data_IF_568220019022
#
_entry.id   IF_568220019022
#
_cell.length_a   1.000
_cell.length_b   1.000
_cell.length_c   1.000
_cell.angle_alpha   90.00
_cell.angle_beta   90.00
_cell.angle_gamma   90.00
#
_symmetry.space_group_name_H-M   'P 1'
#
loop_
_entity.id
_entity.type
_entity.pdbx_description
1 polymer ?
#
# COMPACT_ATOMS: atom_id res chain seq x y z
N UNK A 1 -7.78 16.11 14.79
CA UNK A 1 -7.82 14.87 14.44
C UNK A 1 -9.13 14.76 13.99
N UNK A 2 -9.26 13.09 12.81
CA UNK A 2 -10.09 13.01 12.25
C UNK A 2 -11.79 12.66 13.02
N UNK A 3 -12.58 13.17 12.36
CA UNK A 3 -13.93 12.68 12.75
C UNK A 3 -14.36 11.34 12.90
N UNK A 4 -15.06 10.71 13.91
CA UNK A 4 -15.53 9.69 14.03
C UNK A 4 -16.18 8.84 12.45
N UNK A 5 -16.76 9.47 11.88
CA UNK A 5 -17.48 9.54 10.41
C UNK A 5 -15.84 9.26 9.50
N UNK A 6 -14.65 9.95 9.45
CA UNK A 6 -13.73 9.83 8.64
C UNK A 6 -12.95 8.57 9.11
N UNK A 7 -12.75 8.48 10.83
CA UNK A 7 -12.21 7.13 11.38
C UNK A 7 -12.88 5.57 10.67
N UNK A 8 -14.49 5.25 11.00
CA UNK A 8 -15.19 4.73 9.95
C UNK A 8 -15.11 4.07 8.70
N UNK A 9 -14.59 5.23 7.91
CA UNK A 9 -14.35 5.28 6.58
C UNK A 9 -13.18 4.69 6.22
N UNK A 10 -12.00 5.10 7.19
CA UNK A 10 -10.70 4.74 7.12
C UNK A 10 -10.51 3.23 7.41
N UNK A 11 -11.27 2.91 8.58
CA UNK A 11 -11.22 1.40 8.62
C UNK A 11 -11.86 0.29 7.58
N UNK A 12 -12.83 0.80 7.31
CA UNK A 12 -13.79 0.34 6.00
C UNK A 12 -13.11 0.25 5.02
N UNK A 13 -11.93 1.15 4.52
CA UNK A 13 -10.88 1.04 3.67
C UNK A 13 -9.71 0.32 3.91
N UNK A 14 -9.41 0.41 4.34
CA UNK A 14 -8.07 -0.36 4.95
C UNK A 14 -8.75 -2.02 5.36
N UNK A 15 -10.01 -2.39 5.90
CA UNK A 15 -10.04 -3.46 5.82
C UNK A 15 -10.16 -4.22 4.50
N UNK A 16 -10.54 -3.83 3.21
CA UNK A 16 -10.99 -3.79 2.10
C UNK A 16 -9.54 -4.14 1.22
N UNK A 17 -8.16 -3.30 1.46
CA UNK A 17 -7.36 -3.18 0.77
C UNK A 17 -6.25 -4.18 1.86
N UNK A 18 -6.19 -4.36 3.10
CA UNK A 18 -5.47 -4.98 3.77
C UNK A 18 -6.38 -6.13 3.64
N UNK A 19 -6.51 -6.98 2.71
CA UNK A 19 -6.52 -8.79 2.68
C UNK A 19 -5.29 -9.52 3.28
N UNK A 20 -5.66 -10.94 3.62
CA UNK A 20 -4.82 -11.73 3.55
C UNK A 20 -3.30 -11.70 2.55
N UNK A 21 -4.01 -11.66 0.85
CA UNK A 21 -2.93 -11.86 -0.36
C UNK A 21 -2.19 -10.32 -0.04
N UNK A 22 -3.22 -9.18 0.08
CA UNK A 22 -2.51 -8.00 0.10
C UNK A 22 -1.09 -8.15 1.12
N UNK A 23 -1.23 -8.79 2.57
CA UNK A 23 -0.14 -8.90 3.04
C UNK A 23 1.07 -10.03 2.93
N UNK A 24 0.42 -11.08 1.95
CA UNK A 24 1.21 -12.10 1.60
C UNK A 24 2.49 -11.37 0.31
N UNK A 25 1.77 -10.59 -0.59
CA UNK A 25 2.94 -9.44 -1.10
C UNK A 25 3.63 -8.90 -0.69
N UNK A 26 2.90 -7.76 0.36
CA UNK A 26 3.94 -6.89 1.24
C UNK A 26 4.73 -7.69 1.75
N UNK A 27 4.74 -8.91 2.67
CA UNK A 27 5.84 -9.71 2.92
C UNK A 27 7.05 -10.69 2.42
N UNK A 28 6.76 -10.74 1.07
CA UNK A 28 7.34 -11.04 0.13
C UNK A 28 8.37 -9.80 -0.71
N UNK A 29 7.84 -8.56 -0.26
CA UNK A 29 8.58 -7.60 -0.68
C UNK A 29 9.83 -7.63 0.11
N UNK A 30 10.42 -8.31 1.15
CA UNK A 30 11.63 -8.60 1.94
C UNK A 30 11.84 -6.86 2.23
N UNK A 31 13.24 -6.72 1.96
CA UNK A 31 13.65 -5.35 2.45
C UNK A 31 12.77 -4.07 1.84
N UNK A 32 11.71 -4.26 0.37
CA UNK A 32 10.88 -3.47 0.20
C UNK A 32 9.60 -3.21 1.11
N UNK A 33 9.47 -4.10 2.23
CA UNK A 33 8.11 -4.75 2.64
C UNK A 33 7.55 -2.86 3.28
N UNK A 34 8.71 -2.00 3.48
CA UNK A 34 8.02 -0.76 4.33
C UNK A 34 7.51 0.78 3.18
N UNK A 35 8.52 0.39 1.60
CA UNK A 35 8.12 1.07 0.62
C UNK A 35 6.72 0.18 0.22
N UNK A 36 6.72 -1.23 -0.40
CA UNK A 36 5.24 -1.49 -0.83
C UNK A 36 4.03 -0.87 0.33
N UNK A 37 3.94 -1.25 1.76
CA UNK A 37 3.14 -0.64 2.53
C UNK A 37 2.78 0.54 2.68
N UNK A 38 4.01 1.43 2.67
CA UNK A 38 3.63 2.77 2.17
C UNK A 38 2.76 3.42 0.78
N UNK A 39 3.14 2.57 -0.31
CA UNK A 39 2.77 2.74 -1.41
C UNK A 39 1.03 2.78 -1.51
N UNK A 40 0.58 1.78 0.01
CA UNK A 40 -0.95 1.52 -0.70
C UNK A 40 -1.37 1.92 0.83
N UNK A 41 -0.60 2.63 2.00
CA UNK A 41 -1.58 3.03 2.85
C UNK A 41 -1.59 4.50 3.05
N UNK A 42 -0.52 5.57 2.21
CA UNK A 42 -0.72 6.71 2.09
C UNK A 42 -1.58 7.39 1.12
N UNK A 43 -1.63 6.62 0.17
CA UNK A 43 -3.05 6.86 -0.92
C UNK A 43 -4.65 7.05 -0.15
N UNK A 44 -4.67 5.76 0.79
CA UNK A 44 -5.53 5.71 1.26
C UNK A 44 -5.78 6.86 2.53
N UNK A 45 -5.14 7.38 3.26
CA UNK A 45 -4.72 8.30 4.07
C UNK A 45 -5.47 9.86 3.71
N UNK A 46 -4.47 10.07 2.54
CA UNK A 46 -4.70 11.05 1.73
C UNK A 46 -5.66 10.89 0.82
N UNK A 47 -6.62 10.11 0.61
CA UNK A 47 -8.13 10.01 0.01
C UNK A 47 -9.44 10.15 1.14
N UNK A 48 -8.84 9.66 2.95
CA UNK A 48 -9.84 10.08 3.78
C UNK A 48 -9.60 11.99 3.73
N UNK A 49 -8.26 12.49 4.35
CA UNK A 49 -8.01 13.63 4.83
C UNK A 49 -8.65 14.79 3.39
N UNK A 50 -8.62 14.26 2.34
CA UNK A 50 -8.48 15.34 1.13
C UNK A 50 -9.98 14.66 0.49
N UNK A 51 -10.85 13.98 1.42
CA UNK A 51 -11.93 13.78 0.46
C UNK A 51 -12.14 13.46 -0.70
N UNK A 52 -11.43 12.52 -1.37
CA UNK A 52 -10.64 12.06 -2.94
C UNK A 52 -11.45 10.55 -2.81
N UNK A 53 -11.48 10.24 -4.22
CA UNK A 53 -12.22 8.80 -4.37
C UNK A 53 -10.44 8.01 -3.90
N UNK A 54 -10.97 6.34 -3.62
CA UNK A 54 -10.50 5.96 -3.14
C UNK A 54 -10.34 5.02 -4.38
N UNK A 55 -8.55 4.71 -4.06
CA UNK A 55 -7.83 3.60 -5.17
C UNK A 55 -8.44 2.26 -4.85
N UNK A 56 -9.07 1.47 -5.51
CA UNK A 56 -9.26 0.26 -5.06
C UNK A 56 -8.00 -0.60 -5.89
N UNK A 57 -6.98 -1.33 -5.06
CA UNK A 57 -6.15 -2.33 -5.39
C UNK A 57 -6.51 -3.58 -5.83
N UNK A 58 -6.16 -4.11 -6.25
CA UNK A 58 -6.52 -5.64 -6.60
C UNK A 58 -4.82 -6.34 -6.67
N UNK A 59 -4.80 -7.61 -6.31
CA UNK A 59 -3.27 -8.47 -6.56
C UNK A 59 -2.70 -8.11 -7.52
N UNK A 60 -2.89 -7.65 -8.64
CA UNK A 60 -2.38 -7.62 -9.80
C UNK A 60 -1.45 -6.42 -9.72
N UNK A 61 -2.34 -5.20 -9.17
CA UNK A 61 -1.56 -3.65 -8.92
C UNK A 61 -0.70 -3.96 -7.54
N UNK A 62 -1.09 -4.65 -6.55
CA UNK A 62 -0.03 -4.82 -5.32
C UNK A 62 1.68 -5.60 -6.03
N UNK A 63 1.29 -6.76 -6.67
CA UNK A 63 3.12 -7.38 -7.35
C UNK A 63 3.40 -6.38 -8.45
N UNK A 64 2.41 -5.89 -9.66
CA UNK A 64 3.11 -4.78 -9.78
C UNK A 64 3.76 -3.68 -9.23
N UNK A 65 3.39 -3.24 -8.35
CA UNK A 65 4.14 -2.17 -7.11
C UNK A 65 5.48 -2.59 -6.63
N UNK A 66 5.19 -3.81 -6.32
CA UNK A 66 6.34 -4.43 -5.49
C UNK A 66 7.68 -4.76 -6.91
N UNK A 67 7.16 -5.30 -8.05
CA UNK A 67 8.46 -5.50 -9.07
C UNK A 67 8.93 -3.89 -9.79
N UNK A 68 8.31 -2.78 -9.52
CA UNK A 68 8.49 -1.37 -9.77
C UNK A 68 9.84 -1.40 -8.67
N UNK A 69 9.45 -1.81 -7.23
CA UNK A 69 10.24 -1.46 -6.39
C UNK A 69 11.27 -2.17 -6.36
N UNK A 70 11.32 -3.29 -6.88
CA UNK A 70 12.83 -4.29 -6.93
C UNK A 70 13.16 -3.24 -8.32
N UNK A 71 12.82 -2.85 -9.43
CA UNK A 71 13.81 -2.60 -10.61
C UNK A 71 14.04 -1.30 -10.05
N UNK A 72 13.44 -0.55 -9.06
CA UNK A 72 13.89 0.57 -8.70
C UNK A 72 15.71 0.78 -7.61
N UNK A 73 15.46 -0.85 -7.43
CA UNK A 73 16.73 -0.67 -6.75
C UNK A 73 18.39 -0.52 -7.65
N UNK A 74 19.09 -0.14 -7.05
CA UNK A 74 20.57 0.00 -7.99
C UNK A 74 20.96 -1.06 -8.18
N UNK A 75 21.36 -2.01 -9.01
CA UNK A 75 22.17 -3.12 -9.24
C UNK A 75 23.45 -3.04 -8.02
N UNK A 76 23.40 -4.34 -7.47
CA UNK A 76 24.36 -4.55 -6.23
C UNK A 76 25.73 -4.65 -6.91
N UNK A 77 26.49 -3.29 -6.86
CA UNK A 77 28.08 -2.92 -7.04
C UNK A 77 28.88 -4.63 -6.83
N UNK A 78 29.54 -4.83 -8.18
CA UNK A 78 30.42 -6.00 -7.21
C UNK A 78 31.64 -5.54 -6.02
N UNK A 79 31.92 -6.17 -5.11
CA UNK A 79 31.99 -6.54 -3.73
C UNK A 79 33.58 -5.85 -3.95
#
# INVERSE_FOLDING_TARGET
LLTGHEIENLNGNLARVIDQNALEIIFAAGIQQRAATNMLIKPLVVSIIRQRPVMEYDASHLGNMVNRLEEALPPELPA
#
